data_IF_332243317381
#
_entry.id   IF_332243317381
#
_cell.length_a   1.000
_cell.length_b   1.000
_cell.length_c   1.000
_cell.angle_alpha   90.00
_cell.angle_beta   90.00
_cell.angle_gamma   90.00
#
_symmetry.space_group_name_H-M   'P 1'
#
loop_
_entity.id
_entity.type
_entity.pdbx_description
1 polymer ?
#
# COMPACT_ATOMS: atom_id res chain seq x y z
N UNK A 1 4.10 1.28 8.25
CA UNK A 1 4.33 1.23 9.52
C UNK A 1 3.35 2.44 10.13
N UNK A 2 2.86 2.31 11.44
CA UNK A 2 2.83 2.97 12.12
C UNK A 2 4.11 3.69 12.89
N UNK A 3 3.87 5.13 13.15
CA UNK A 3 5.01 5.69 14.06
C UNK A 3 5.18 5.17 15.17
N UNK A 4 4.31 5.21 16.28
CA UNK A 4 3.93 4.60 17.55
C UNK A 4 4.54 3.55 17.87
N UNK A 5 5.00 2.54 16.69
CA UNK A 5 4.73 1.20 16.60
C UNK A 5 6.80 0.93 16.66
N UNK A 6 6.63 2.26 15.12
CA UNK A 6 8.64 2.39 15.28
C UNK A 6 8.63 2.86 16.33
N UNK A 7 8.74 3.87 17.11
CA UNK A 7 8.71 4.29 18.12
C UNK A 7 9.27 3.67 19.06
N UNK A 8 8.24 2.50 19.53
CA UNK A 8 8.11 1.68 20.51
C UNK A 8 9.28 0.70 20.18
N UNK A 9 9.27 0.48 19.33
CA UNK A 9 10.58 -0.62 19.12
C UNK A 9 11.50 -0.01 19.26
N UNK A 10 12.38 0.73 18.45
CA UNK A 10 13.20 1.67 19.13
C UNK A 10 13.80 1.90 20.04
N UNK A 11 12.80 2.53 21.17
CA UNK A 11 12.90 2.11 22.60
C UNK A 11 13.32 1.20 23.20
N UNK A 12 12.21 -0.35 22.76
CA UNK A 12 12.92 -1.33 22.98
C UNK A 12 14.24 -1.96 22.79
N UNK A 13 14.80 -1.99 21.48
CA UNK A 13 15.90 -2.13 21.47
C UNK A 13 17.09 -1.51 21.82
N UNK A 14 16.58 -0.12 22.43
CA UNK A 14 18.11 0.85 22.93
C UNK A 14 18.18 0.15 24.94
N UNK A 15 16.51 -0.31 25.60
CA UNK A 15 16.62 -0.70 26.60
C UNK A 15 17.69 -2.28 26.66
N UNK A 16 18.25 -2.61 25.36
CA UNK A 16 18.32 -4.30 25.05
C UNK A 16 17.66 -5.42 25.14
N UNK A 17 16.13 -4.78 25.09
CA UNK A 17 15.18 -5.78 24.38
C UNK A 17 14.92 -6.11 22.92
N UNK A 18 15.91 -6.96 22.31
CA UNK A 18 15.67 -6.99 20.66
C UNK A 18 14.64 -8.32 20.84
N UNK A 19 14.20 -9.29 21.28
CA UNK A 19 13.10 -9.66 20.98
C UNK A 19 11.66 -9.35 21.08
N UNK A 20 11.65 -8.45 22.19
CA UNK A 20 9.92 -7.79 22.18
C UNK A 20 10.52 -7.02 21.27
N UNK A 21 10.61 -6.13 20.98
CA UNK A 21 11.38 -5.04 19.93
C UNK A 21 10.51 -5.72 18.31
N UNK A 22 11.32 -6.87 18.13
CA UNK A 22 10.92 -7.54 17.03
C UNK A 22 9.46 -8.35 17.09
N UNK A 23 8.96 -8.72 18.30
CA UNK A 23 7.75 -9.30 18.40
C UNK A 23 6.51 -8.09 18.21
N UNK A 24 6.66 -6.92 18.31
CA UNK A 24 6.25 -5.48 18.13
C UNK A 24 6.12 -5.82 16.63
N UNK A 25 7.43 -5.91 16.05
CA UNK A 25 7.24 -5.46 14.29
C UNK A 25 6.75 -6.42 13.62
N UNK A 26 6.68 -7.97 13.65
CA UNK A 26 5.78 -9.36 13.28
C UNK A 26 4.61 -8.68 13.54
N UNK A 27 4.12 -8.65 15.28
CA UNK A 27 2.83 -8.16 15.40
C UNK A 27 1.77 -7.40 14.83
N UNK A 28 2.57 -6.55 13.92
CA UNK A 28 2.32 -5.17 13.45
C UNK A 28 1.99 -5.65 11.53
N UNK A 29 2.26 -6.82 11.00
CA UNK A 29 1.81 -7.26 9.88
C UNK A 29 0.53 -8.51 10.31
N UNK A 30 -0.58 -8.14 10.84
CA UNK A 30 -1.87 -9.05 10.95
C UNK A 30 -2.31 -9.32 9.43
N UNK A 31 -3.40 -9.75 9.64
CA UNK A 31 -4.52 -9.82 8.54
C UNK A 31 -5.00 -8.27 7.70
N UNK A 32 -5.15 -7.60 9.13
CA UNK A 32 -6.45 -6.11 8.68
C UNK A 32 -4.70 -5.43 8.14
N UNK A 33 -3.97 -5.53 9.11
CA UNK A 33 -2.83 -4.33 8.07
C UNK A 33 -2.23 -5.01 6.95
N UNK A 34 -1.97 -5.98 6.95
CA UNK A 34 -1.40 -6.59 5.67
C UNK A 34 -2.32 -6.49 4.22
N UNK A 35 -4.13 -6.78 4.67
CA UNK A 35 -5.39 -6.13 4.13
C UNK A 35 -5.07 -5.02 3.01
N UNK A 36 -4.54 -4.36 4.02
CA UNK A 36 -4.97 -2.59 4.08
C UNK A 36 -3.44 -2.79 2.85
N UNK A 37 -2.12 -2.86 3.41
CA UNK A 37 -1.09 -2.83 2.54
C UNK A 37 -1.08 -3.27 0.99
N UNK A 38 -1.47 -4.52 1.35
CA UNK A 38 -2.09 -5.03 -0.29
C UNK A 38 -2.44 -4.58 -1.15
N UNK A 39 -4.03 -3.89 -0.68
CA UNK A 39 -4.45 -3.22 -1.25
C UNK A 39 -3.79 -1.60 -2.08
N UNK A 40 -2.98 -0.79 -0.98
CA UNK A 40 -2.41 0.16 -1.62
C UNK A 40 -0.87 -0.85 -3.05
N UNK A 41 -0.20 -1.55 -2.73
CA UNK A 41 0.39 -2.26 -3.61
C UNK A 41 -0.60 -2.34 -4.84
N UNK A 42 -1.75 -2.79 -4.80
CA UNK A 42 -3.03 -2.97 -6.42
C UNK A 42 -2.50 -1.88 -7.10
N UNK A 43 -2.33 -0.71 -6.46
CA UNK A 43 -2.47 0.64 -7.23
C UNK A 43 -1.10 1.05 -8.32
N UNK A 44 -0.15 0.16 -8.19
CA UNK A 44 1.08 -0.30 -8.95
C UNK A 44 0.58 -1.18 -9.98
N UNK A 45 0.47 -0.58 -11.16
CA UNK A 45 0.41 -1.26 -12.33
C UNK A 45 1.12 -2.97 -12.09
N UNK A 46 2.52 -2.89 -12.40
CA UNK A 46 3.35 -4.45 -12.26
C UNK A 46 3.04 -5.10 -10.70
N UNK A 47 2.35 -4.83 -10.11
CA UNK A 47 1.63 -5.72 -8.95
C UNK A 47 0.42 -6.08 -9.01
N UNK A 48 -0.23 -5.66 -10.36
CA UNK A 48 -1.66 -6.21 -10.41
C UNK A 48 -1.78 -7.73 -11.12
N UNK A 49 -0.68 -7.87 -12.11
CA UNK A 49 -0.80 -9.51 -12.37
C UNK A 49 -0.62 -10.68 -11.22
N UNK A 50 -0.10 -10.29 -10.32
CA UNK A 50 -0.03 -11.23 -8.92
C UNK A 50 -0.76 -10.58 -8.00
N UNK A 51 -1.94 -10.03 -8.12
CA UNK A 51 -2.48 -9.61 -7.17
C UNK A 51 -3.58 -11.23 -7.02
N UNK A 52 -3.75 -11.75 -7.67
CA UNK A 52 -4.66 -12.99 -7.46
C UNK A 52 -3.75 -14.03 -6.30
N UNK A 53 -2.48 -14.25 -6.05
CA UNK A 53 -1.52 -15.20 -5.73
C UNK A 53 -0.88 -14.06 -4.05
N UNK A 54 -1.60 -13.04 -4.44
CA UNK A 54 -0.60 -11.97 -3.01
C UNK A 54 -2.09 -12.83 -2.21
N UNK A 55 -3.21 -12.58 -2.45
CA UNK A 55 -4.51 -12.98 -1.82
C UNK A 55 -4.84 -14.69 -1.42
N UNK A 56 -4.37 -15.29 -2.11
CA UNK A 56 -4.04 -16.81 -1.46
C UNK A 56 -2.85 -16.48 -0.10
N UNK A 57 -2.04 -16.12 -0.96
CA UNK A 57 -0.78 -15.91 0.15
C UNK A 57 -1.35 -15.10 1.33
N UNK A 58 -2.00 -14.56 1.39
CA UNK A 58 -2.61 -13.73 2.59
C UNK A 58 -3.43 -14.80 3.15
N UNK A 59 -4.49 -15.77 2.55
CA UNK A 59 -5.18 -16.56 3.50
C UNK A 59 -4.29 -17.85 3.86
N UNK A 60 -3.22 -18.14 3.52
CA UNK A 60 -2.56 -19.08 3.52
C UNK A 60 -1.76 -18.26 5.14
N UNK A 61 -1.50 -17.07 5.16
CA UNK A 61 -0.80 -16.35 5.87
C UNK A 61 -1.92 -16.39 7.20
N UNK A 62 -2.77 -16.41 7.05
CA UNK A 62 -4.09 -16.18 7.91
C UNK A 62 -4.51 -17.86 9.07
N UNK A 63 -4.25 -18.44 7.83
CA UNK A 63 -4.58 -20.16 8.39
C UNK A 63 -3.30 -20.38 8.66
N UNK A 64 -2.35 -19.65 9.12
CA UNK A 64 -1.13 -20.02 9.36
C UNK A 64 0.04 -21.36 8.91
N UNK A 65 -0.25 -21.01 7.09
CA UNK A 65 -0.05 -21.95 6.34
C UNK A 65 1.13 -21.47 5.81
N UNK A 66 2.30 -21.03 6.80
CA UNK A 66 3.56 -20.66 6.35
C UNK A 66 3.99 -21.23 5.51
N UNK A 67 4.35 -22.52 5.44
CA UNK A 67 4.76 -23.31 4.49
C UNK A 67 4.66 -22.84 2.97
N UNK A 68 3.13 -22.73 2.57
CA UNK A 68 2.71 -21.93 1.67
C UNK A 68 2.41 -20.56 1.23
N UNK A 69 2.37 -19.76 2.23
CA UNK A 69 2.68 -18.00 1.85
C UNK A 69 4.37 -17.92 2.11
N UNK A 70 5.33 -18.44 2.56
CA UNK A 70 6.41 -18.00 2.14
C UNK A 70 7.05 -17.80 1.15
N UNK A 71 6.86 -18.94 0.27
CA UNK A 71 7.53 -19.47 -1.10
C UNK A 71 7.03 -18.67 -2.10
N UNK A 72 5.47 -18.78 -1.83
CA UNK A 72 4.58 -17.31 -2.75
C UNK A 72 5.14 -16.12 -2.43
N UNK A 73 5.25 -15.06 -1.60
CA UNK A 73 5.77 -13.84 -1.31
C UNK A 73 6.92 -13.67 -1.72
N UNK A 74 7.86 -14.40 -1.37
CA UNK A 74 9.07 -14.53 -1.65
C UNK A 74 9.29 -14.24 -3.88
N UNK A 75 8.60 -15.33 -4.36
CA UNK A 75 8.49 -15.58 -5.65
C UNK A 75 8.06 -14.06 -6.08
N UNK A 76 6.94 -13.50 -6.00
CA UNK A 76 6.38 -12.24 -6.29
C UNK A 76 7.12 -11.12 -5.64
N UNK A 77 7.93 -11.25 -4.34
CA UNK A 77 9.49 -10.09 -4.48
C UNK A 77 10.18 -10.09 -5.51
N UNK A 78 10.13 -11.20 -5.87
CA UNK A 78 11.34 -11.05 -7.32
C UNK A 78 10.93 -10.97 -8.34
N UNK A 79 9.67 -11.32 -8.97
CA UNK A 79 9.08 -10.95 -10.10
C UNK A 79 8.34 -9.46 -10.17
N UNK A 80 8.27 -9.23 -9.05
CA UNK A 80 7.64 -7.60 -9.11
C UNK A 80 8.84 -6.60 -9.16
N UNK A 81 9.89 -6.85 -8.36
CA UNK A 81 11.45 -6.05 -9.15
C UNK A 81 11.85 -6.35 -10.11
N UNK A 82 11.87 -7.91 -10.99
CA UNK A 82 12.20 -7.57 -12.65
C UNK A 82 11.24 -6.97 -13.57
N UNK A 83 9.86 -6.66 -12.96
CA UNK A 83 9.03 -5.81 -13.94
C UNK A 83 9.65 -4.55 -14.25
N UNK A 84 9.85 -3.80 -13.00
CA UNK A 84 10.50 -2.29 -12.93
C UNK A 84 11.98 -2.41 -13.30
N UNK A 85 13.01 -3.31 -12.92
CA UNK A 85 14.65 -3.48 -13.33
C UNK A 85 14.91 -4.58 -14.24
N UNK A 86 14.20 -5.39 -14.58
CA UNK A 86 14.72 -5.94 -15.77
C UNK A 86 15.76 -6.94 -14.81
N UNK A 87 15.34 -6.56 -13.53
CA UNK A 87 16.41 -8.06 -12.59
C UNK A 87 15.52 -8.32 -11.56
N UNK A 88 15.54 -9.61 -11.04
CA UNK A 88 14.55 -9.72 -10.13
C UNK A 88 15.39 -9.55 -8.78
N UNK A 89 14.86 -9.31 -7.56
CA UNK A 89 15.00 -8.89 -6.00
C UNK A 89 16.20 -9.78 -5.95
N UNK A 90 16.20 -10.90 -5.81
CA UNK A 90 17.37 -11.69 -5.71
C UNK A 90 18.58 -11.97 -6.50
N UNK A 91 18.73 -11.10 -7.71
CA UNK A 91 19.36 -10.78 -8.32
C UNK A 91 20.79 -10.96 -7.81
N UNK A 92 21.99 -10.83 -8.45
CA UNK A 92 23.50 -10.41 -8.08
C UNK A 92 23.41 -8.74 -8.82
N UNK A 93 24.14 -7.84 -8.13
CA UNK A 93 24.45 -6.79 -8.22
C UNK A 93 23.05 -5.75 -8.56
N UNK A 94 22.18 -5.86 -7.75
CA UNK A 94 20.99 -5.08 -7.27
C UNK A 94 21.10 -4.04 -6.85
N UNK A 95 20.87 -2.82 -7.61
CA UNK A 95 20.42 -1.44 -6.53
C UNK A 95 19.25 -1.27 -6.79
N UNK A 96 19.01 -1.45 -5.28
CA UNK A 96 17.44 -0.42 -4.82
C UNK A 96 17.46 0.94 -4.36
N UNK A 97 18.55 1.61 -4.37
CA UNK A 97 18.76 3.04 -3.97
C UNK A 97 18.45 4.03 -4.78
N UNK A 98 17.25 4.59 -4.02
CA UNK A 98 16.44 5.36 -4.16
C UNK A 98 16.23 7.14 -3.40
N UNK A 99 16.16 8.14 -4.07
CA UNK A 99 16.50 9.22 -3.58
C UNK A 99 14.71 9.06 -2.47
N UNK A 100 14.63 10.07 -1.20
CA UNK A 100 14.18 10.37 -0.61
C UNK A 100 12.85 9.57 0.09
N UNK A 101 13.68 8.30 0.20
CA UNK A 101 12.99 7.15 0.68
C UNK A 101 13.38 5.96 1.38
N UNK A 102 12.96 6.22 2.61
CA UNK A 102 13.91 5.41 3.73
C UNK A 102 13.83 3.89 3.57
N UNK A 103 12.58 3.56 3.14
CA UNK A 103 13.12 1.76 2.77
C UNK A 103 14.10 1.71 1.63
N UNK A 104 14.37 2.57 1.00
CA UNK A 104 14.98 2.70 -0.20
C UNK A 104 16.49 3.41 0.12
N UNK A 105 16.95 3.80 1.53
CA UNK A 105 18.22 4.20 1.27
C UNK A 105 18.83 2.74 1.52
N UNK A 106 20.39 3.08 1.23
CA UNK A 106 21.47 2.22 1.22
C UNK A 106 21.21 1.19 2.26
N UNK A 107 21.16 1.60 3.69
CA UNK A 107 21.25 0.64 4.76
C UNK A 107 19.64 -0.31 4.92
N UNK A 108 18.59 0.21 4.05
CA UNK A 108 17.34 -0.29 3.69
C UNK A 108 17.46 -2.01 2.90
N UNK A 109 16.48 -1.76 1.77
CA UNK A 109 16.47 -2.83 0.99
C UNK A 109 17.50 -3.72 0.37
N UNK A 110 18.87 -3.06 0.20
CA UNK A 110 20.21 -3.32 0.02
C UNK A 110 20.48 -4.28 0.91
N UNK A 111 20.53 -4.14 2.08
CA UNK A 111 20.56 -4.22 3.25
C UNK A 111 20.02 -5.86 3.48
N UNK A 112 18.55 -5.41 3.54
CA UNK A 112 17.74 -6.16 3.06
C UNK A 112 18.06 -7.75 2.08
N UNK A 113 18.58 -7.46 1.10
CA UNK A 113 18.88 -8.09 -0.01
C UNK A 113 20.11 -8.95 0.12
N UNK A 114 21.07 -8.10 1.13
CA UNK A 114 21.98 -9.22 1.14
C UNK A 114 21.85 -10.18 2.41
N UNK A 115 21.13 -9.85 3.21
CA UNK A 115 20.70 -10.85 4.27
C UNK A 115 19.81 -12.23 3.31
N UNK A 116 18.99 -11.60 2.93
CA UNK A 116 18.10 -12.84 2.13
C UNK A 116 18.66 -13.79 1.08
N UNK A 117 20.00 -13.48 0.43
CA UNK A 117 20.89 -14.20 -0.55
C UNK A 117 21.56 -14.87 0.10
N UNK A 118 21.77 -14.85 1.35
CA UNK A 118 23.11 -15.32 2.42
C UNK A 118 22.76 -16.81 1.84
N UNK A 119 24.23 -17.73 1.48
CA UNK A 119 24.21 -19.22 0.88
C UNK A 119 23.56 -19.94 2.16
N UNK A 120 23.34 -21.06 1.90
CA UNK A 120 22.49 -22.23 3.32
C UNK A 120 23.03 -23.23 2.22
N UNK A 121 24.05 -23.71 3.51
CA UNK A 121 24.81 -24.74 2.69
C UNK A 121 24.65 -26.22 3.26
N UNK A 122 23.78 -25.95 4.41
CA UNK A 122 23.66 -27.31 5.45
C UNK A 122 22.05 -27.46 5.59
N UNK A 123 21.76 -28.63 5.77
CA UNK A 123 19.75 -29.10 5.83
C UNK A 123 19.75 -28.81 6.63
N UNK A 124 19.14 -27.83 7.88
CA UNK A 124 18.42 -27.76 8.87
C UNK A 124 16.85 -27.99 9.66
N UNK A 125 16.56 -28.79 9.94
CA UNK A 125 14.93 -28.80 10.40
C UNK A 125 15.47 -27.49 11.97
N UNK A 126 16.04 -27.29 12.55
CA UNK A 126 15.85 -26.36 12.89
C UNK A 126 14.99 -24.80 12.72
N UNK A 127 14.40 -24.21 13.93
CA UNK A 127 12.92 -22.80 13.51
C UNK A 127 14.78 -21.85 13.00
N UNK A 128 14.14 -21.28 11.68
CA UNK A 128 15.02 -20.24 11.20
C UNK A 128 13.96 -18.73 11.54
N UNK A 129 15.04 -17.54 11.51
CA UNK A 129 13.84 -16.20 11.81
C UNK A 129 14.19 -15.00 10.74
N UNK A 130 14.63 -15.63 9.70
CA UNK A 130 15.09 -14.82 8.45
C UNK A 130 14.42 -15.61 7.51
N UNK A 131 14.42 -15.14 6.16
CA UNK A 131 13.70 -15.87 5.15
C UNK A 131 14.81 -15.79 3.84
N UNK A 132 15.71 -16.79 4.23
CA UNK A 132 16.96 -16.87 3.49
C UNK A 132 16.49 -17.83 2.46
N UNK A 133 15.81 -16.85 0.93
CA UNK A 133 15.78 -17.48 0.05
C UNK A 133 16.49 -18.45 -0.55
N UNK A 134 17.72 -18.53 -1.05
CA UNK A 134 18.16 -19.83 -1.11
C UNK A 134 17.83 -20.82 -0.32
N UNK A 135 18.26 -20.83 0.98
CA UNK A 135 17.65 -21.81 2.10
C UNK A 135 16.73 -22.96 1.94
N UNK A 136 15.47 -21.59 2.12
CA UNK A 136 13.54 -22.19 1.47
C UNK A 136 13.61 -22.88 0.44
N UNK A 137 13.84 -21.81 -0.86
CA UNK A 137 13.59 -22.64 -2.21
C UNK A 137 14.62 -23.55 -2.68
N UNK A 138 15.28 -24.15 -1.86
CA UNK A 138 16.18 -25.11 -2.01
C UNK A 138 15.89 -26.18 -0.91
N UNK A 139 14.79 -25.99 -0.38
CA UNK A 139 14.38 -27.00 0.56
C UNK A 139 15.85 -27.43 1.61
N UNK A 140 16.59 -26.42 2.16
CA UNK A 140 17.85 -26.54 2.94
C UNK A 140 17.19 -26.49 4.17
N UNK A 141 16.80 -25.17 4.38
CA UNK A 141 16.40 -24.66 5.85
C UNK A 141 14.83 -24.94 6.31
N UNK A 142 14.23 -26.00 6.46
CA UNK A 142 13.04 -26.66 6.95
C UNK A 142 12.06 -26.08 7.50
N UNK A 143 12.54 -25.29 8.65
CA UNK A 143 11.97 -24.97 10.13
C UNK A 143 11.67 -23.19 9.73
N UNK A 144 11.30 -23.08 8.48
CA UNK A 144 11.44 -21.31 8.03
C UNK A 144 9.94 -20.87 8.08
N UNK A 145 8.52 -22.20 7.98
CA UNK A 145 7.57 -22.08 8.14
C UNK A 145 6.73 -21.61 9.23
N UNK A 146 7.02 -20.11 9.86
CA UNK A 146 6.85 -19.53 11.08
C UNK A 146 6.16 -18.61 10.66
N UNK A 147 5.64 -17.69 11.77
CA UNK A 147 5.44 -16.32 11.48
C UNK A 147 5.94 -15.47 11.80
N UNK A 148 7.44 -15.35 12.20
CA UNK A 148 8.44 -13.89 11.65
C UNK A 148 8.63 -13.98 10.27
N UNK A 149 9.27 -15.51 9.85
CA UNK A 149 10.11 -15.43 8.10
C UNK A 149 8.97 -15.16 7.56
N UNK A 150 7.56 -15.36 7.49
CA UNK A 150 6.35 -14.97 6.88
C UNK A 150 6.20 -13.26 7.11
N UNK A 151 6.14 -12.97 8.34
CA UNK A 151 5.90 -11.14 8.61
C UNK A 151 7.24 -10.75 8.28
N UNK A 152 8.54 -10.74 8.19
CA UNK A 152 9.87 -10.27 7.76
C UNK A 152 9.64 -10.27 5.91
N UNK A 153 9.28 -11.46 5.41
CA UNK A 153 8.68 -12.22 4.02
C UNK A 153 7.42 -11.04 2.99
N UNK A 154 6.69 -10.26 4.26
CA UNK A 154 5.47 -9.58 3.65
C UNK A 154 5.90 -8.12 4.05
N UNK A 155 7.10 -7.56 4.81
CA UNK A 155 7.67 -6.49 5.16
C UNK A 155 8.45 -6.06 3.90
N UNK A 156 9.07 -7.01 3.52
CA UNK A 156 10.13 -6.96 2.27
C UNK A 156 9.20 -6.76 1.26
N UNK A 157 8.20 -7.40 0.69
CA UNK A 157 7.19 -6.73 -0.32
C UNK A 157 6.58 -5.36 0.01
N UNK A 158 5.72 -5.25 1.06
CA UNK A 158 5.52 -3.96 1.04
C UNK A 158 6.76 -2.37 1.22
N UNK A 159 7.70 -3.02 1.84
CA UNK A 159 9.21 -2.04 1.54
C UNK A 159 8.87 -2.11 -0.12
N UNK A 160 9.00 -2.63 -1.23
CA UNK A 160 9.21 -2.38 -2.44
C UNK A 160 8.59 -1.90 -3.10
N UNK A 161 7.02 -1.98 -2.04
CA UNK A 161 5.94 -1.05 -2.79
C UNK A 161 6.32 0.37 -2.56
N UNK A 162 7.02 0.72 -1.66
CA UNK A 162 7.40 1.90 -1.63
C UNK A 162 8.78 2.61 -2.08
N UNK A 163 9.45 1.54 -2.75
CA UNK A 163 10.39 1.90 -3.61
C UNK A 163 10.28 1.93 -4.80
N UNK A 164 9.03 0.85 -5.70
CA UNK A 164 8.20 1.41 -7.03
C UNK A 164 7.68 2.37 -6.73
N UNK A 165 7.15 2.86 -6.23
CA UNK A 165 6.50 4.43 -6.03
C UNK A 165 7.89 5.81 -6.31
N UNK A 166 8.48 5.54 -5.46
CA UNK A 166 9.30 6.31 -5.75
C UNK A 166 10.18 6.50 -6.99
N UNK A 167 10.44 5.20 -7.67
CA UNK A 167 11.03 4.72 -9.08
C UNK A 167 9.89 5.17 -10.16
N UNK A 168 8.88 5.12 -10.15
CA UNK A 168 7.93 5.67 -10.55
C UNK A 168 7.64 7.20 -10.98
N UNK A 169 7.76 7.81 -9.76
CA UNK A 169 7.68 9.57 -9.10
C UNK A 169 9.06 9.92 -9.78
N UNK A 170 9.88 9.27 -10.59
CA UNK A 170 10.99 9.50 -11.72
C UNK A 170 12.68 10.12 -10.80
N UNK A 171 11.98 9.10 -9.06
CA UNK A 171 13.80 9.83 -8.16
C UNK A 171 14.40 8.99 -7.90
N UNK A 172 14.58 7.48 -9.21
CA UNK A 172 15.50 6.90 -9.67
C UNK A 172 17.03 7.69 -10.79
N UNK A 173 17.67 7.75 -10.06
CA UNK A 173 19.24 8.66 -10.52
C UNK A 173 19.04 9.69 -9.87
N UNK A 174 18.27 10.47 -9.22
CA UNK A 174 18.71 11.60 -8.51
C UNK A 174 19.33 11.53 -7.50
N UNK A 175 20.88 11.68 -7.28
CA UNK A 175 22.15 11.75 -6.18
C UNK A 175 21.74 13.38 -5.79
N UNK A 176 20.65 13.72 -5.44
CA UNK A 176 20.50 15.31 -5.10
C UNK A 176 21.06 15.42 -3.80
N UNK A 177 22.06 15.70 -3.66
CA UNK A 177 22.43 15.70 -2.03
C UNK A 177 21.89 16.85 -1.64
N UNK A 178 21.61 16.78 0.20
CA UNK A 178 20.51 17.11 0.47
C UNK A 178 21.14 18.66 0.80
N UNK A 179 19.87 19.71 -0.10
CA UNK A 179 20.09 20.98 0.34
C UNK A 179 19.42 21.40 1.29
N UNK A 180 19.97 22.05 2.37
CA UNK A 180 18.55 22.17 3.04
C UNK A 180 17.72 23.38 3.22
N UNK A 181 16.78 23.13 2.98
CA UNK A 181 15.73 24.51 2.32
C UNK A 181 16.22 25.58 3.16
N UNK A 182 16.28 26.41 2.13
CA UNK A 182 15.99 28.28 2.82
C UNK A 182 15.07 28.50 4.04
N UNK A 183 15.34 29.58 4.44
CA UNK A 183 14.06 29.76 5.73
C UNK A 183 12.67 30.66 4.92
N UNK A 184 12.88 30.49 3.88
CA UNK A 184 11.57 30.73 3.35
C UNK A 184 11.03 29.56 3.00
N UNK A 185 11.54 28.27 2.18
CA UNK A 185 11.15 27.36 1.88
C UNK A 185 10.77 26.56 2.99
N UNK A 186 11.43 26.48 4.35
CA UNK A 186 11.10 26.13 5.81
C UNK A 186 9.95 26.88 6.41
N UNK A 187 9.33 27.88 5.84
CA UNK A 187 8.30 28.84 6.40
C UNK A 187 7.24 28.15 5.47
N UNK A 188 7.34 27.83 4.58
CA UNK A 188 6.21 27.66 3.42
C UNK A 188 6.01 25.84 4.21
N UNK A 189 6.74 25.23 4.17
CA UNK A 189 7.24 23.60 4.69
C UNK A 189 6.29 23.42 5.42
N UNK A 190 6.63 24.57 7.19
CA UNK A 190 5.95 24.82 8.02
C UNK A 190 4.16 25.07 8.13
N UNK A 191 3.84 25.77 7.07
CA UNK A 191 2.56 26.41 6.60
C UNK A 191 2.07 25.27 6.68
N UNK A 192 2.45 24.57 5.32
CA UNK A 192 1.50 23.17 4.74
C UNK A 192 1.74 22.35 5.72
N UNK A 193 2.90 22.38 6.65
CA UNK A 193 2.33 20.73 7.14
C UNK A 193 1.17 21.17 8.38
N UNK A 194 1.06 22.54 9.06
CA UNK A 194 0.25 23.15 10.04
C UNK A 194 -1.70 23.25 9.36
N UNK A 195 -1.22 23.41 7.61
CA UNK A 195 -2.50 23.19 7.02
C UNK A 195 -3.10 21.83 6.68
N UNK A 196 -2.05 20.75 6.34
CA UNK A 196 -2.40 19.14 6.71
C UNK A 196 -2.52 18.98 8.22
N UNK A 197 -2.26 19.45 8.90
CA UNK A 197 -2.41 18.60 10.33
C UNK A 197 -3.74 19.02 10.69
N UNK A 198 -3.89 20.19 10.16
CA UNK A 198 -5.31 21.18 10.73
C UNK A 198 -6.19 20.29 10.03
N UNK A 199 -6.28 19.73 8.71
CA UNK A 199 -7.16 19.36 7.40
C UNK A 199 -6.86 17.82 8.13
N UNK A 200 -5.91 17.03 8.75
CA UNK A 200 -6.24 15.89 9.37
C UNK A 200 -7.03 15.86 10.43
N UNK A 201 -6.85 16.86 11.17
CA UNK A 201 -7.50 16.86 12.62
C UNK A 201 -8.68 16.74 11.80
N UNK A 202 -9.49 17.44 11.55
CA UNK A 202 -10.71 18.27 10.71
C UNK A 202 -11.29 16.77 10.34
N UNK A 203 -11.13 16.11 9.33
CA UNK A 203 -11.17 14.65 8.65
C UNK A 203 -11.54 13.55 9.59
N UNK A 204 -10.31 13.55 10.63
CA UNK A 204 -11.00 12.85 11.93
C UNK A 204 -11.76 12.85 12.92
N UNK A 205 -12.32 14.13 13.21
CA UNK A 205 -13.39 14.39 13.82
C UNK A 205 -14.86 14.45 13.37
N UNK A 206 -14.65 14.21 11.97
CA UNK A 206 -16.03 14.04 11.01
C UNK A 206 -15.72 12.52 10.91
N UNK A 207 -14.96 11.79 10.81
CA UNK A 207 -15.00 10.12 10.99
C UNK A 207 -15.46 9.76 12.30
N UNK A 208 -14.88 10.18 13.24
CA UNK A 208 -15.36 10.08 14.62
C UNK A 208 -16.46 10.71 14.91
N UNK A 209 -17.05 11.64 14.31
CA UNK A 209 -18.51 11.76 15.00
C UNK A 209 -19.47 11.27 13.71
N UNK A 210 -18.89 10.62 12.83
CA UNK A 210 -20.20 9.92 12.19
C UNK A 210 -20.97 8.97 12.48
N UNK A 211 -22.36 8.87 11.74
CA UNK A 211 -22.84 8.00 12.72
C UNK A 211 -23.86 7.41 11.35
N UNK A 212 -23.97 6.05 11.12
CA UNK A 212 -24.67 5.36 9.72
C UNK A 212 -26.54 6.16 9.85
N UNK A 213 -26.69 6.02 9.03
CA UNK A 213 -28.00 6.96 8.62
C UNK A 213 -28.99 5.87 8.85
N UNK A 214 -30.04 6.11 9.57
CA UNK A 214 -31.08 4.99 8.84
C UNK A 214 -31.89 6.25 8.26
N UNK A 215 -32.85 5.30 6.95
CA UNK A 215 -33.41 6.02 6.16
C UNK A 215 -35.10 4.48 5.95
N UNK A 216 -35.56 5.53 6.47
CA UNK A 216 -36.77 5.41 5.80
C UNK A 216 -37.64 5.55 4.43
N UNK A 217 -38.25 4.28 3.86
CA UNK A 217 -38.52 4.92 2.49
C UNK A 217 -39.96 5.55 2.60
N UNK A 218 -40.07 6.73 1.62
CA UNK A 218 -41.08 7.62 1.54
C UNK A 218 -41.60 8.42 2.58
N UNK A 219 -40.82 7.91 4.04
CA UNK A 219 -40.95 9.19 4.95
C UNK A 219 -39.49 9.97 4.73
N UNK A 220 -38.16 9.23 5.26
CA UNK A 220 -37.06 10.37 4.59
C UNK A 220 -36.65 10.21 3.30
N UNK A 221 -36.86 9.53 2.20
CA UNK A 221 -36.55 10.06 1.01
C UNK A 221 -37.47 8.85 0.59
N UNK A 222 -38.16 9.70 -0.83
CA UNK A 222 -38.99 9.16 -1.93
C UNK A 222 -38.42 7.67 -2.80
N UNK A 223 -39.38 6.86 -2.95
CA UNK A 223 -38.62 5.31 -3.71
C UNK A 223 -38.19 6.26 -5.05
N UNK A 224 -38.90 7.37 -5.54
CA UNK A 224 -38.78 8.02 -6.86
C UNK A 224 -39.05 8.91 -6.98
N UNK A 225 -38.27 10.08 -7.49
CA UNK A 225 -38.93 11.10 -8.05
C UNK A 225 -37.70 12.03 -8.60
N UNK A 226 -38.00 12.93 -8.99
CA UNK A 226 -37.41 14.03 -10.02
C UNK A 226 -36.24 14.65 -8.97
N UNK A 227 -34.95 15.51 -9.50
CA UNK A 227 -34.18 16.13 -7.96
C UNK A 227 -34.46 16.69 -7.34
N UNK A 228 -35.68 17.29 -7.54
CA UNK A 228 -36.12 18.67 -6.48
C UNK A 228 -36.85 17.44 -5.39
N UNK A 229 -37.24 16.31 -5.45
CA UNK A 229 -37.60 15.60 -4.39
C UNK A 229 -36.40 14.81 -3.25
N UNK A 230 -35.14 15.60 -3.79
CA UNK A 230 -34.23 14.76 -2.72
C UNK A 230 -33.97 16.28 -2.27
N UNK A 231 -33.00 15.96 -1.09
CA UNK A 231 -32.59 17.10 -0.49
C UNK A 231 -31.28 17.66 -0.73
N UNK A 232 -30.61 19.23 -0.45
CA UNK A 232 -29.63 19.52 -1.32
C UNK A 232 -28.43 19.07 -0.70
N UNK A 233 -27.29 18.83 -1.50
CA UNK A 233 -25.82 18.05 -0.62
C UNK A 233 -26.46 16.65 -0.58
N UNK A 234 -27.63 15.56 -0.15
CA UNK A 234 -27.81 14.81 0.07
C UNK A 234 -27.14 13.54 -1.19
N UNK A 235 -26.77 12.47 -0.47
CA UNK A 235 -26.28 11.82 -1.52
C UNK A 235 -27.37 10.66 -2.44
N UNK A 236 -28.72 10.77 -2.22
CA UNK A 236 -29.58 10.39 -3.35
C UNK A 236 -29.57 11.23 -4.09
N UNK A 237 -29.62 13.12 -4.02
CA UNK A 237 -29.63 13.73 -4.73
C UNK A 237 -28.67 13.48 -6.09
N UNK A 238 -27.32 13.69 -5.62
CA UNK A 238 -26.47 13.49 -6.32
C UNK A 238 -26.36 11.98 -7.21
N UNK A 239 -27.00 10.78 -6.35
CA UNK A 239 -27.04 9.82 -7.47
C UNK A 239 -28.06 10.36 -8.28
N UNK A 240 -29.09 11.00 -7.86
CA UNK A 240 -30.15 11.12 -9.17
C UNK A 240 -29.65 12.23 -10.21
N UNK A 241 -28.80 13.01 -9.99
CA UNK A 241 -27.62 14.10 -10.78
C UNK A 241 -27.27 13.04 -11.54
N UNK A 242 -26.09 12.41 -11.17
CA UNK A 242 -25.25 11.11 -11.71
C UNK A 242 -26.64 9.87 -12.93
N UNK A 243 -27.14 10.02 -12.73
CA UNK A 243 -28.18 9.06 -13.56
C UNK A 243 -28.64 10.03 -14.60
N UNK A 244 -29.16 11.62 -14.33
CA UNK A 244 -29.94 11.96 -15.53
C UNK A 244 -28.45 12.42 -15.88
N UNK A 245 -27.16 12.84 -15.52
CA UNK A 245 -26.31 13.10 -16.55
C UNK A 245 -25.91 11.92 -17.76
N UNK A 246 -25.65 10.51 -17.30
CA UNK A 246 -25.80 9.44 -17.48
C UNK A 246 -26.58 9.73 -19.42
N UNK A 247 -28.27 9.69 -18.71
CA UNK A 247 -29.03 9.16 -19.70
C UNK A 247 -29.18 10.47 -21.04
N UNK A 248 -28.64 11.80 -20.61
CA UNK A 248 -28.11 12.46 -21.65
C UNK A 248 -26.66 12.37 -21.89
N UNK A 249 -25.39 11.50 -21.80
CA UNK A 249 -24.29 11.39 -22.28
C UNK A 249 -23.32 12.47 -21.79
N UNK A 250 -23.86 12.53 -20.98
CA UNK A 250 -22.94 14.27 -19.99
C UNK A 250 -21.89 13.30 -19.16
N UNK A 251 -20.82 12.72 -19.81
CA UNK A 251 -19.85 12.33 -18.78
C UNK A 251 -18.43 12.93 -18.28
N UNK A 252 -18.73 14.43 -18.73
CA UNK A 252 -18.08 15.46 -18.54
C UNK A 252 -18.79 15.26 -16.89
N UNK A 253 -19.56 15.67 -16.66
CA UNK A 253 -20.52 16.20 -15.28
C UNK A 253 -20.77 14.67 -14.57
N UNK A 254 -20.87 13.52 -14.90
CA UNK A 254 -20.57 12.36 -14.50
C UNK A 254 -18.70 12.28 -13.59
N UNK A 255 -18.20 12.85 -14.44
CA UNK A 255 -16.93 12.99 -13.96
C UNK A 255 -16.57 13.71 -12.55
N UNK A 256 -17.22 14.69 -12.67
CA UNK A 256 -17.31 15.88 -11.64
C UNK A 256 -18.00 15.40 -9.73
N UNK A 257 -19.26 14.46 -10.31
CA UNK A 257 -19.61 13.73 -8.77
C UNK A 257 -18.69 12.52 -8.43
N UNK A 258 -17.74 11.99 -9.05
CA UNK A 258 -17.01 10.80 -8.81
C UNK A 258 -15.82 10.79 -7.92
N UNK A 259 -15.74 10.34 -6.92
CA UNK A 259 -14.43 10.96 -6.19
C UNK A 259 -13.21 9.91 -6.49
N UNK A 260 -12.36 10.78 -6.72
CA UNK A 260 -10.73 10.33 -7.28
C UNK A 260 -10.15 10.05 -5.89
N UNK A 261 -10.59 8.51 -5.63
CA UNK A 261 -10.23 7.15 -4.70
C UNK A 261 -8.33 7.90 -4.38
N UNK A 262 -8.02 7.96 -6.09
CA UNK A 262 -6.46 8.02 -6.06
C UNK A 262 -6.05 9.01 -6.36
N UNK A 263 -5.21 9.90 -5.83
CA UNK A 263 -4.66 11.34 -6.53
C UNK A 263 -4.29 10.96 -8.09
N UNK A 264 -4.88 12.02 -9.05
CA UNK A 264 -4.61 11.58 -10.58
C UNK A 264 -4.51 13.14 -11.27
N UNK A 265 -3.70 13.37 -11.31
CA UNK A 265 -3.05 14.60 -12.65
C UNK A 265 -4.37 14.60 -13.70
N UNK A 266 -4.87 13.38 -14.17
CA UNK A 266 -6.28 13.33 -15.21
C UNK A 266 -7.02 14.59 -14.91
N UNK A 267 -6.98 15.40 -16.16
CA UNK A 267 -8.16 15.87 -16.42
C UNK A 267 -9.70 15.34 -16.92
N UNK A 268 -10.42 16.34 -16.18
CA UNK A 268 -11.67 15.85 -15.88
C UNK A 268 -12.34 15.15 -17.47
N UNK A 269 -11.41 15.38 -18.24
CA UNK A 269 -11.89 15.26 -19.67
C UNK A 269 -11.21 13.58 -20.10
N UNK A 270 -10.08 13.57 -19.55
CA UNK A 270 -9.41 12.17 -19.99
C UNK A 270 -10.53 10.93 -18.80
N UNK A 271 -10.78 12.05 -17.44
CA UNK A 271 -11.52 10.64 -16.86
C UNK A 271 -13.37 10.30 -17.17
N UNK A 272 -13.58 11.62 -17.83
CA UNK A 272 -14.92 11.12 -18.84
C UNK A 272 -14.86 10.44 -19.68
N UNK A 273 -13.65 10.49 -20.91
CA UNK A 273 -13.31 9.27 -21.76
C UNK A 273 -13.17 7.80 -21.22
N UNK A 274 -13.22 7.67 -19.84
CA UNK A 274 -12.84 6.35 -19.34
C UNK A 274 -14.24 6.17 -18.96
N UNK A 275 -15.08 7.01 -18.46
CA UNK A 275 -16.44 6.77 -17.99
C UNK A 275 -17.53 6.50 -18.88
N UNK A 276 -17.27 6.98 -20.03
CA UNK A 276 -17.60 6.57 -21.34
C UNK A 276 -17.46 5.22 -22.07
N UNK A 277 -15.72 4.78 -21.45
CA UNK A 277 -15.43 3.54 -22.38
C UNK A 277 -16.77 2.14 -21.61
N UNK A 278 -16.36 2.63 -20.38
CA UNK A 278 -17.05 1.61 -19.53
C UNK A 278 -18.36 1.36 -19.37
N UNK A 279 -19.13 2.52 -19.24
CA UNK A 279 -20.83 2.61 -19.76
C UNK A 279 -21.33 2.05 -21.09
N UNK A 280 -20.38 2.68 -22.14
CA UNK A 280 -20.80 2.13 -23.59
C UNK A 280 -20.09 0.74 -23.87
N UNK A 281 -19.31 0.16 -23.26
CA UNK A 281 -19.01 -1.53 -23.24
C UNK A 281 -19.33 -2.23 -22.90
N UNK A 282 -20.99 -2.07 -21.56
CA UNK A 282 -21.68 -3.13 -21.14
C UNK A 282 -22.95 -2.74 -21.40
N UNK A 283 -23.56 -1.58 -22.56
CA UNK A 283 -24.75 -1.75 -23.30
C UNK A 283 -24.73 -1.68 -24.71
#
# INVERSE_FOLDING_TARGET
>A
MNFDIMTKAVQLAEEGKLEDAESILVGYYNEKNLRFMISRLKRIEEFQPRARLIYKALDDYRAERYHACVPVVLMIIDGFVNDIEQKGFFATNIDLTVWDTIAAHDSGLNTLHTIFVEPRNKTTSEEIYIPYRNGILHGRDLGYDNRKVAAKTWGALVALGDWARAVKNGRNGDKKEFVPPTLMESFLLLRDSLVQYQKVGNDKKTIDDWKPREIFINDDVPKNGDIEAYDVGSPERTLNEFFIYLSRGNYGKMAQLITKIVPSTDSIGMFAGRIRKIVTTHL
#
